data_IF_281065131977
#
_entry.id   IF_281065131977
#
_cell.length_a   1.000
_cell.length_b   1.000
_cell.length_c   1.000
_cell.angle_alpha   90.00
_cell.angle_beta   90.00
_cell.angle_gamma   90.00
#
_symmetry.space_group_name_H-M   'P 1'
#
loop_
_entity.id
_entity.type
_entity.pdbx_description
1 polymer ?
#
# COMPACT_ATOMS: atom_id res chain seq x y z
N UNK A 1 -31.68 6.80 2.93
CA UNK A 1 -30.76 6.09 3.24
C UNK A 1 -30.29 6.60 4.75
N UNK A 2 -29.61 5.27 4.68
CA UNK A 2 -29.11 5.31 6.90
C UNK A 2 -28.20 5.89 6.62
N UNK A 3 -27.63 6.41 7.91
CA UNK A 3 -26.16 7.19 8.33
C UNK A 3 -25.22 5.94 8.47
N UNK A 4 -24.34 5.68 7.90
CA UNK A 4 -23.55 5.48 8.68
C UNK A 4 -23.04 5.61 9.83
N UNK A 5 -22.49 4.90 10.93
CA UNK A 5 -21.78 5.26 12.04
C UNK A 5 -20.61 6.17 11.81
N UNK A 6 -20.00 6.24 12.89
CA UNK A 6 -18.49 7.06 12.70
C UNK A 6 -17.51 5.94 12.73
N UNK A 7 -17.42 4.40 12.85
CA UNK A 7 -16.80 3.72 12.42
C UNK A 7 -16.73 3.43 11.24
N UNK A 8 -18.09 3.03 10.86
CA UNK A 8 -18.16 2.87 9.47
C UNK A 8 -17.79 3.86 8.54
N UNK A 9 -17.94 5.08 8.71
CA UNK A 9 -17.16 6.29 8.33
C UNK A 9 -16.26 5.99 7.79
N UNK A 10 -15.12 6.03 8.89
CA UNK A 10 -13.82 6.23 9.00
C UNK A 10 -13.05 5.28 8.20
N UNK A 11 -13.78 3.73 8.81
CA UNK A 11 -13.20 2.61 7.50
C UNK A 11 -13.47 2.61 6.30
N UNK A 12 -14.68 2.85 5.77
CA UNK A 12 -14.73 3.18 4.29
C UNK A 12 -13.73 4.67 3.81
N UNK A 13 -13.63 5.80 4.50
CA UNK A 13 -12.69 6.57 4.42
C UNK A 13 -11.30 6.57 3.79
N UNK A 14 -10.93 4.92 4.60
CA UNK A 14 -9.81 4.35 4.71
C UNK A 14 -9.63 3.74 3.74
N UNK A 15 -10.64 3.30 3.05
CA UNK A 15 -10.70 2.50 1.72
C UNK A 15 -10.43 3.15 0.59
N UNK A 16 -10.98 4.21 0.55
CA UNK A 16 -11.89 4.63 -0.35
C UNK A 16 -10.37 5.74 -0.78
N UNK A 17 -9.58 6.72 0.34
CA UNK A 17 -8.25 6.69 0.31
C UNK A 17 -7.37 6.22 -0.06
N UNK A 18 -6.93 4.79 0.26
CA UNK A 18 -6.38 3.24 -0.23
C UNK A 18 -6.67 3.82 -2.07
N UNK A 19 -7.52 2.89 -2.48
CA UNK A 19 -8.00 2.77 -3.59
C UNK A 19 -8.20 4.56 -4.45
N UNK A 20 -7.93 5.63 -3.85
CA UNK A 20 -7.45 6.39 -4.69
C UNK A 20 -6.40 6.97 -5.17
N UNK A 21 -5.39 6.69 -4.04
CA UNK A 21 -3.52 6.44 -4.02
C UNK A 21 -3.13 5.75 -5.43
N UNK A 22 -4.32 4.16 -4.83
CA UNK A 22 -3.48 3.71 -6.34
C UNK A 22 -4.29 3.74 -7.50
N UNK A 23 -4.57 5.04 -7.62
CA UNK A 23 -5.09 5.42 -9.09
C UNK A 23 -6.30 5.65 -9.40
N UNK A 24 -7.14 4.88 -8.77
CA UNK A 24 -8.76 4.73 -8.90
C UNK A 24 -9.29 5.90 -9.24
N UNK A 25 -10.49 6.03 -9.74
CA UNK A 25 -11.05 7.25 -10.44
C UNK A 25 -12.58 7.48 -8.53
N UNK A 26 -12.58 8.48 -8.42
CA UNK A 26 -13.60 8.84 -7.39
C UNK A 26 -14.83 7.77 -7.97
N UNK A 27 -15.29 7.75 -9.16
CA UNK A 27 -16.69 6.76 -10.17
C UNK A 27 -16.37 5.59 -9.37
N UNK A 28 -14.87 5.03 -9.59
CA UNK A 28 -15.10 3.51 -9.47
C UNK A 28 -14.86 3.08 -8.18
N UNK A 29 -14.02 4.12 -7.45
CA UNK A 29 -14.57 4.06 -5.59
C UNK A 29 -15.90 4.38 -5.05
N UNK A 30 -16.63 4.93 -5.60
CA UNK A 30 -17.66 5.08 -5.10
C UNK A 30 -18.68 3.99 -5.43
N UNK A 31 -18.50 3.43 -6.45
CA UNK A 31 -18.95 1.68 -6.83
C UNK A 31 -18.23 0.75 -5.98
N UNK A 32 -17.04 0.23 -5.54
CA UNK A 32 -16.81 -0.40 -4.83
C UNK A 32 -17.09 -0.41 -3.56
N UNK A 33 -16.91 1.37 -2.73
CA UNK A 33 -17.27 1.13 -1.58
C UNK A 33 -19.10 1.60 -0.89
N UNK A 34 -19.53 1.76 -1.82
CA UNK A 34 -20.98 2.18 -1.85
C UNK A 34 -20.99 3.60 -1.11
N UNK A 35 -19.88 4.86 -1.59
CA UNK A 35 -19.96 6.04 -0.86
C UNK A 35 -20.31 7.40 -2.00
N UNK A 36 -21.61 8.17 -2.00
CA UNK A 36 -21.87 8.83 -2.79
C UNK A 36 -20.26 9.84 -3.71
N UNK A 37 -19.54 9.67 -4.66
CA UNK A 37 -19.11 10.54 -5.31
C UNK A 37 -18.73 12.05 -4.55
N UNK A 38 -20.12 12.89 -4.30
CA UNK A 38 -19.85 14.20 -3.40
C UNK A 38 -18.95 14.18 -1.87
N UNK A 39 -19.47 12.68 -1.14
CA UNK A 39 -18.76 12.36 -0.01
C UNK A 39 -17.18 12.29 -0.28
N UNK A 40 -17.20 11.27 -1.22
CA UNK A 40 -16.00 11.29 -1.62
C UNK A 40 -14.85 12.49 -2.32
N UNK A 41 -15.44 13.37 -2.43
CA UNK A 41 -15.02 14.11 -3.18
C UNK A 41 -14.81 15.31 -1.74
N UNK A 42 -15.48 15.61 -1.01
CA UNK A 42 -14.88 15.92 0.20
C UNK A 42 -14.00 15.78 0.82
N UNK A 43 -14.33 14.12 1.06
CA UNK A 43 -12.80 13.50 1.61
C UNK A 43 -11.80 13.80 1.23
N UNK A 44 -11.74 13.57 -0.04
CA UNK A 44 -9.89 14.07 -0.78
C UNK A 44 -9.87 15.35 -0.35
N UNK A 45 -10.78 15.99 -0.62
CA UNK A 45 -10.10 17.87 -0.06
C UNK A 45 -9.62 17.56 1.15
N UNK A 46 -10.39 17.44 2.00
CA UNK A 46 -10.27 17.85 3.89
C UNK A 46 -9.24 17.01 3.82
N UNK A 47 -8.68 15.78 3.22
CA UNK A 47 -7.64 14.93 3.79
C UNK A 47 -6.31 15.07 3.01
N UNK A 48 -6.61 15.98 2.12
CA UNK A 48 -5.14 16.46 1.22
C UNK A 48 -4.97 15.21 0.42
N UNK A 49 -5.35 14.30 -0.37
CA UNK A 49 -5.56 12.76 -0.79
C UNK A 49 -4.20 13.04 -1.98
N UNK A 50 -4.70 14.24 -2.74
CA UNK A 50 -4.08 14.38 -3.55
C UNK A 50 -2.15 14.58 -3.35
N UNK A 51 -1.61 15.32 -2.35
CA UNK A 51 -0.71 15.53 -1.53
C UNK A 51 0.19 14.01 -1.79
N UNK A 52 -0.80 13.26 -0.75
CA UNK A 52 -0.70 12.04 -0.22
C UNK A 52 -0.11 11.07 -1.62
N UNK A 53 -1.15 11.46 -2.77
CA UNK A 53 -1.08 10.54 -3.85
C UNK A 53 0.26 10.77 -4.65
N UNK A 54 1.01 12.17 -4.71
CA UNK A 54 2.01 12.29 -5.55
C UNK A 54 3.83 11.75 -4.48
N UNK A 55 3.26 11.61 -3.12
CA UNK A 55 4.09 11.38 -2.04
C UNK A 55 4.08 9.75 -2.32
N UNK A 56 3.33 9.13 -2.40
CA UNK A 56 2.60 7.59 -2.85
C UNK A 56 3.67 7.10 -4.49
N UNK A 57 3.76 8.06 -4.71
CA UNK A 57 4.53 8.05 -6.47
C UNK A 57 5.64 8.01 -6.16
N UNK A 58 6.30 8.51 -5.51
CA UNK A 58 8.06 8.61 -5.42
C UNK A 58 8.40 7.00 -5.56
N UNK A 59 9.01 7.16 -6.19
CA UNK A 59 9.91 5.62 -6.00
C UNK A 59 11.42 5.92 -6.16
N UNK A 60 11.85 4.48 -5.55
CA UNK A 60 13.55 5.20 -5.18
C UNK A 60 13.97 4.92 -6.60
N UNK A 61 13.94 5.10 -7.62
CA UNK A 61 14.03 5.58 -9.35
C UNK A 61 14.27 6.80 -8.76
N UNK A 62 13.27 7.10 -8.58
CA UNK A 62 12.72 8.95 -8.50
C UNK A 62 14.07 9.99 -7.97
N UNK A 63 14.93 9.26 -6.66
CA UNK A 63 16.16 9.70 -5.91
C UNK A 63 17.22 9.11 -6.55
N UNK A 64 16.90 7.92 -6.93
CA UNK A 64 18.57 7.56 -7.95
C UNK A 64 18.44 8.61 -8.90
N UNK A 65 17.37 8.85 -9.78
CA UNK A 65 17.53 10.03 -10.24
C UNK A 65 18.44 11.65 -9.91
N UNK A 66 18.40 12.18 -8.48
CA UNK A 66 19.11 12.71 -8.30
C UNK A 66 20.29 13.20 -7.90
N UNK A 67 20.71 11.29 -7.56
CA UNK A 67 22.18 10.98 -7.82
C UNK A 67 22.65 11.34 -9.31
N UNK A 68 21.99 10.79 -10.09
CA UNK A 68 22.33 11.44 -11.48
C UNK A 68 22.33 12.50 -12.06
N UNK A 69 21.46 13.15 -11.36
CA UNK A 69 21.89 14.77 -12.08
C UNK A 69 23.01 15.37 -11.06
N UNK A 70 23.28 15.10 -9.95
CA UNK A 70 24.21 15.37 -9.40
C UNK A 70 25.99 15.03 -10.45
N UNK A 71 25.58 13.67 -10.83
CA UNK A 71 27.15 13.45 -11.83
C UNK A 71 26.82 13.68 -13.09
N UNK A 72 25.12 14.28 -13.84
CA UNK A 72 25.87 15.12 -15.01
C UNK A 72 26.01 16.49 -14.75
N UNK A 73 25.94 17.75 -13.51
CA UNK A 73 25.84 18.71 -13.39
C UNK A 73 27.56 18.25 -13.42
N UNK A 74 28.29 17.44 -12.56
CA UNK A 74 29.72 17.30 -12.51
C UNK A 74 30.81 17.07 -13.81
N UNK A 75 29.91 16.08 -14.70
CA UNK A 75 30.62 16.15 -16.17
C UNK A 75 30.67 17.82 -16.62
N UNK A 76 29.24 18.34 -16.38
CA UNK A 76 29.31 19.69 -17.37
C UNK A 76 29.75 20.80 -16.62
N UNK A 77 30.61 20.36 -15.62
CA UNK A 77 31.41 21.31 -15.00
C UNK A 77 30.34 22.19 -14.19
N UNK A 78 29.37 22.15 -13.95
CA UNK A 78 28.04 23.09 -13.39
C UNK A 78 28.15 23.36 -12.12
N UNK A 79 27.98 23.76 -10.90
CA UNK A 79 27.78 23.71 -9.69
C UNK A 79 26.06 22.52 -9.61
N UNK A 80 26.40 21.88 -8.68
CA UNK A 80 25.78 20.50 -7.81
C UNK A 80 24.32 21.47 -7.93
N UNK A 81 23.53 20.61 -8.33
CA UNK A 81 22.13 21.19 -8.05
C UNK A 81 21.60 20.64 -6.68
N UNK A 82 22.33 19.77 -5.88
CA UNK A 82 21.78 18.89 -4.84
C UNK A 82 23.17 19.05 -3.88
N UNK A 83 23.26 19.35 -2.64
CA UNK A 83 24.47 19.22 -1.61
C UNK A 83 24.59 17.47 -2.07
N UNK A 84 26.02 16.67 -2.54
CA UNK A 84 26.14 15.24 -2.16
C UNK A 84 25.80 14.86 -1.46
N UNK A 85 25.97 15.12 0.04
CA UNK A 85 25.76 14.62 1.53
C UNK A 85 24.40 14.57 1.38
N UNK A 86 23.34 15.53 1.39
CA UNK A 86 22.36 15.17 1.91
C UNK A 86 21.69 14.12 0.80
N UNK A 87 21.86 14.10 -0.53
CA UNK A 87 21.52 13.04 -0.97
C UNK A 87 21.76 11.66 -0.74
N UNK A 88 23.07 11.74 -0.29
CA UNK A 88 23.48 10.12 0.37
C UNK A 88 22.42 9.74 1.35
N UNK A 89 22.46 11.37 2.62
CA UNK A 89 21.28 10.92 3.59
C UNK A 89 19.90 10.64 3.04
N UNK A 90 19.16 10.93 2.36
CA UNK A 90 18.11 10.63 1.73
C UNK A 90 18.04 9.08 0.92
N UNK A 91 18.68 8.93 0.34
CA UNK A 91 19.00 7.90 -0.44
C UNK A 91 19.27 6.55 0.45
N UNK A 92 19.91 6.62 1.71
CA UNK A 92 20.18 6.10 2.81
C UNK A 92 18.90 5.39 3.99
N UNK A 93 18.22 6.56 4.01
CA UNK A 93 16.91 6.59 4.60
C UNK A 93 15.45 6.13 4.15
N UNK A 94 16.04 6.17 2.09
CA UNK A 94 15.10 5.50 1.56
C UNK A 94 15.12 3.91 1.69
N UNK A 95 16.46 3.62 1.24
CA UNK A 95 16.57 2.25 1.31
C UNK A 95 16.17 1.34 2.31
N UNK A 96 16.32 2.45 3.50
CA UNK A 96 16.37 1.18 5.04
C UNK A 96 14.81 1.15 5.05
N UNK A 97 13.30 2.35 4.12
CA UNK A 97 12.37 2.12 4.59
C UNK A 97 11.64 1.15 3.50
N UNK A 98 12.57 1.15 2.27
CA UNK A 98 11.84 0.45 1.26
C UNK A 98 12.32 -0.81 0.81
N UNK A 99 12.82 -1.66 1.34
CA UNK A 99 13.43 -2.69 1.82
C UNK A 99 12.29 -4.07 1.29
N UNK A 100 12.13 -4.35 0.18
CA UNK A 100 10.84 -5.02 -0.45
C UNK A 100 11.18 -6.41 0.16
N UNK A 101 11.87 -6.94 0.58
CA UNK A 101 12.34 -8.18 0.83
C UNK A 101 12.18 -8.44 2.09
N UNK A 102 12.55 -7.56 3.15
CA UNK A 102 11.76 -7.30 4.68
C UNK A 102 10.74 -7.26 4.30
N UNK A 103 9.52 -6.68 3.74
CA UNK A 103 8.39 -6.22 3.78
C UNK A 103 7.72 -7.91 3.08
N UNK A 104 8.27 -8.14 2.08
CA UNK A 104 7.62 -9.70 2.13
C UNK A 104 7.86 -10.94 3.62
N UNK A 105 8.76 -10.68 3.88
CA UNK A 105 9.14 -12.06 4.99
C UNK A 105 8.10 -11.44 5.66
N UNK A 106 7.86 -9.93 6.48
CA UNK A 106 7.19 -9.89 7.43
C UNK A 106 5.73 -10.23 7.34
N UNK A 107 5.48 -9.55 5.87
CA UNK A 107 4.24 -10.15 5.21
C UNK A 107 3.96 -11.76 4.99
N UNK A 108 4.45 -12.40 4.89
CA UNK A 108 4.42 -13.77 5.02
C UNK A 108 4.37 -14.62 6.13
N UNK A 109 5.21 -14.02 7.23
CA UNK A 109 5.55 -14.65 8.43
C UNK A 109 3.74 -13.71 8.86
N UNK A 110 2.81 -12.71 9.23
CA UNK A 110 2.06 -12.13 9.09
C UNK A 110 0.46 -12.80 8.70
N UNK A 111 0.50 -13.39 7.31
CA UNK A 111 -0.08 -14.74 7.16
C UNK A 111 -0.20 -16.09 7.15
N UNK A 112 1.16 -15.95 7.67
CA UNK A 112 1.35 -17.93 8.30
C UNK A 112 0.27 -17.69 9.47
N UNK A 113 0.71 -16.41 10.47
CA UNK A 113 0.17 -16.23 11.09
C UNK A 113 -1.54 -16.34 11.44
N UNK A 114 -1.91 -15.32 10.65
CA UNK A 114 -3.25 -15.43 10.49
C UNK A 114 -3.63 -16.50 9.95
N UNK A 115 -3.27 -17.70 8.74
CA UNK A 115 -3.97 -19.34 8.63
C UNK A 115 -3.86 -19.66 9.48
N UNK A 116 -2.56 -20.02 10.76
CA UNK A 116 -2.81 -20.63 12.04
C UNK A 116 -4.15 -20.36 12.44
N UNK A 117 -4.05 -18.94 12.98
CA UNK A 117 -5.26 -18.65 14.04
C UNK A 117 -6.23 -19.22 13.05
N UNK A 118 -6.79 -19.20 11.91
CA UNK A 118 -7.71 -19.59 11.28
C UNK A 118 -8.12 -20.99 11.28
N UNK A 119 -6.80 -21.80 10.82
CA UNK A 119 -7.05 -23.13 11.09
C UNK A 119 -7.59 -23.82 12.73
N UNK A 120 -6.74 -22.80 13.37
CA UNK A 120 -7.45 -23.19 15.00
C UNK A 120 -8.87 -23.01 15.21
N UNK A 121 -9.27 -22.29 14.32
CA UNK A 121 -10.48 -21.95 14.87
C UNK A 121 -11.29 -22.73 13.84
N UNK A 122 -11.36 -23.31 12.98
CA UNK A 122 -11.85 -23.76 12.25
C UNK A 122 -11.63 -25.25 13.15
N UNK A 123 -10.38 -25.82 14.05
CA UNK A 123 -10.32 -27.56 14.41
C UNK A 123 -11.19 -27.04 15.63
N UNK A 124 -11.42 -25.45 16.27
CA UNK A 124 -12.99 -25.94 17.57
C UNK A 124 -14.06 -25.48 17.22
N UNK A 125 -14.41 -25.83 15.98
CA UNK A 125 -15.60 -26.00 14.72
C UNK A 125 -15.86 -27.17 14.70
N UNK A 126 -17.18 -28.05 14.17
CA UNK A 126 -17.76 -28.69 13.46
C UNK A 126 -18.48 -28.91 12.27
N UNK A 127 -18.87 -29.39 11.24
CA UNK A 127 -19.62 -29.24 10.22
C UNK A 127 -19.76 -28.59 9.34
N UNK A 128 -20.57 -27.65 8.84
CA UNK A 128 -20.71 -26.38 7.58
C UNK A 128 -19.76 -25.72 8.17
N UNK A 129 -19.52 -25.08 9.30
CA UNK A 129 -18.23 -23.82 9.98
C UNK A 129 -17.44 -23.90 9.75
N UNK A 130 -16.65 -25.31 9.91
CA UNK A 130 -15.58 -25.30 10.02
C UNK A 130 -15.22 -25.90 8.11
N UNK A 131 -15.51 -26.48 7.61
CA UNK A 131 -15.65 -26.38 6.08
C UNK A 131 -15.94 -25.16 5.51
N UNK A 132 -16.69 -24.23 5.97
CA UNK A 132 -16.98 -23.03 5.09
C UNK A 132 -15.08 -22.56 5.56
N UNK A 133 -14.67 -22.13 7.41
CA UNK A 133 -13.25 -21.69 7.07
C UNK A 133 -12.22 -21.97 6.58
N UNK A 134 -12.17 -23.10 6.32
CA UNK A 134 -11.11 -24.11 5.23
C UNK A 134 -11.29 -23.76 4.01
N UNK A 135 -12.28 -23.52 3.46
CA UNK A 135 -12.36 -22.89 1.62
C UNK A 135 -12.30 -21.51 1.81
N UNK A 136 -12.68 -21.23 2.99
CA UNK A 136 -12.01 -19.46 2.91
C UNK A 136 -10.58 -19.64 2.86
N UNK A 137 -9.87 -20.67 3.37
CA UNK A 137 -8.24 -20.27 3.63
C UNK A 137 -8.34 -20.70 2.14
N UNK A 138 -8.14 -21.67 1.50
CA UNK A 138 -7.82 -21.84 -0.07
C UNK A 138 -8.17 -20.88 -0.93
N UNK A 139 -9.54 -20.36 -0.53
CA UNK A 139 -9.30 -19.35 -1.71
C UNK A 139 -8.68 -18.00 -2.20
N UNK A 140 -8.17 -17.40 -0.20
CA UNK A 140 -7.66 -16.43 -0.33
C UNK A 140 -5.98 -17.02 -0.26
N UNK A 141 -5.24 -17.50 0.22
CA UNK A 141 -4.42 -18.17 0.34
C UNK A 141 -3.40 -18.02 -1.92
N UNK A 142 -4.06 -18.11 -2.66
CA UNK A 142 -3.71 -18.15 -3.71
C UNK A 142 -3.24 -16.45 -4.05
N UNK A 143 -4.05 -15.83 -3.29
CA UNK A 143 -3.97 -14.31 -4.02
C UNK A 143 -2.92 -13.76 -3.46
N UNK A 144 -2.81 -14.41 -1.73
CA UNK A 144 -2.00 -13.58 -0.94
C UNK A 144 -0.34 -14.18 -1.84
N UNK A 145 -0.13 -15.44 -2.38
CA UNK A 145 1.08 -15.87 -2.93
C UNK A 145 1.33 -15.44 -4.19
N UNK A 146 0.55 -14.97 -5.33
CA UNK A 146 0.85 -13.42 -5.88
C UNK A 146 1.28 -12.42 -5.45
N UNK A 147 0.12 -11.66 -4.34
CA UNK A 147 0.82 -10.54 -4.04
C UNK A 147 2.66 -10.39 -3.43
N UNK A 148 2.64 -11.67 -2.71
CA UNK A 148 4.16 -12.37 -2.02
C UNK A 148 5.19 -12.13 -3.51
N UNK A 149 4.92 -12.27 -4.56
CA UNK A 149 5.73 -12.59 -5.92
C UNK A 149 5.67 -11.42 -6.41
N UNK A 150 4.70 -10.56 -6.89
CA UNK A 150 4.80 -9.26 -6.61
C UNK A 150 5.58 -8.22 -5.65
N UNK A 151 5.56 -8.53 -4.49
CA UNK A 151 6.73 -7.34 -4.00
C UNK A 151 7.79 -8.23 -4.52
N UNK A 152 8.66 -9.18 -4.91
CA UNK A 152 9.42 -9.84 -4.87
C UNK A 152 10.51 -9.51 -6.34
N UNK A 153 9.16 -9.34 -6.97
CA UNK A 153 9.60 -8.97 -8.19
C UNK A 153 10.01 -7.54 -8.89
N UNK A 154 9.47 -6.79 -7.79
CA UNK A 154 9.10 -5.17 -8.42
C UNK A 154 10.18 -4.53 -7.45
N UNK A 155 11.24 -5.14 -6.82
CA UNK A 155 12.92 -4.59 -6.26
C UNK A 155 13.77 -4.63 -7.38
#
# INVERSE_FOLDING_TARGET
MARLTAAESDYKKSQGKELFLKGFTIANISEIIGIGIKTLGNWRNDGNWDDEKELSALKPSNIRKLTLKCALAIEQGKPLPYKADDVVKVVAAFDRITDSKKIAVYTMESVDGFSSHMLEKAGKNTGKKRDELLELLKLIRPHFDEYVTELLQND
#
